data_IF_422553353945
#
_entry.id   IF_422553353945
#
_cell.length_a   1.000
_cell.length_b   1.000
_cell.length_c   1.000
_cell.angle_alpha   90.00
_cell.angle_beta   90.00
_cell.angle_gamma   90.00
#
_symmetry.space_group_name_H-M   'P 1'
#
loop_
_entity.id
_entity.type
_entity.pdbx_description
1 polymer ?
#
# COMPACT_ATOMS: atom_id res chain seq x y z
N UNK A 1 -13.71 19.12 22.27
CA UNK A 1 -14.17 20.66 21.52
C UNK A 1 -12.55 21.48 21.34
N UNK A 2 -11.71 21.43 20.04
CA UNK A 2 -10.75 22.59 20.38
C UNK A 2 -11.04 24.37 20.10
N UNK A 3 -12.23 24.74 19.74
CA UNK A 3 -13.11 26.08 19.32
C UNK A 3 -13.59 26.20 20.37
N UNK A 4 -14.15 25.65 21.71
CA UNK A 4 -14.65 26.41 22.67
C UNK A 4 -15.82 27.13 21.77
N UNK A 5 -15.86 28.38 23.05
CA UNK A 5 -17.66 29.33 22.49
C UNK A 5 -17.35 30.08 21.45
N UNK A 6 -15.75 30.21 20.89
CA UNK A 6 -15.60 30.51 19.47
C UNK A 6 -16.00 30.34 18.72
N UNK A 7 -16.89 29.11 18.43
CA UNK A 7 -17.55 28.00 17.23
C UNK A 7 -18.34 28.52 17.08
N UNK A 8 -19.24 29.68 17.93
CA UNK A 8 -20.60 30.11 17.94
C UNK A 8 -20.49 31.20 16.56
N UNK A 9 -19.07 31.85 16.09
CA UNK A 9 -19.30 33.02 15.47
C UNK A 9 -18.60 32.64 14.20
N UNK A 10 -18.35 31.64 14.00
CA UNK A 10 -17.34 30.49 12.90
C UNK A 10 -18.84 29.59 11.86
N UNK A 11 -18.41 29.87 10.97
CA UNK A 11 -18.82 28.63 9.49
C UNK A 11 -17.94 27.35 9.82
N UNK A 12 -18.46 26.38 10.57
CA UNK A 12 -17.97 25.10 10.97
C UNK A 12 -18.38 24.00 9.64
N UNK A 13 -18.15 23.90 8.33
CA UNK A 13 -18.72 22.86 7.67
C UNK A 13 -17.74 21.42 7.78
N UNK A 14 -18.52 20.33 7.49
CA UNK A 14 -17.51 19.39 7.34
C UNK A 14 -17.45 18.71 5.51
N UNK A 15 -16.42 18.91 4.84
CA UNK A 15 -16.52 18.73 3.73
C UNK A 15 -15.67 17.88 3.59
N UNK A 16 -15.82 16.60 2.99
CA UNK A 16 -15.35 14.89 2.82
C UNK A 16 -14.31 15.25 1.74
N UNK A 17 -12.80 14.39 1.73
CA UNK A 17 -12.25 14.36 0.60
C UNK A 17 -12.85 13.84 -0.50
N UNK A 18 -12.35 14.44 -1.76
CA UNK A 18 -13.00 14.47 -2.88
C UNK A 18 -11.83 13.41 -3.65
N UNK A 19 -11.92 12.19 -4.11
CA UNK A 19 -11.52 11.66 -5.27
C UNK A 19 -11.69 11.62 -6.68
N UNK A 20 -10.91 11.45 -7.55
CA UNK A 20 -11.45 11.56 -8.78
C UNK A 20 -11.45 10.18 -9.20
N UNK A 21 -12.93 9.61 -9.53
CA UNK A 21 -13.42 8.56 -10.06
C UNK A 21 -13.21 7.92 -10.86
N UNK A 22 -13.05 9.14 -12.55
CA UNK A 22 -12.19 8.65 -13.71
C UNK A 22 -10.58 7.74 -13.60
N UNK A 23 -9.72 8.03 -12.57
CA UNK A 23 -8.55 7.83 -12.43
C UNK A 23 -8.66 5.98 -11.36
N UNK A 24 -9.76 6.29 -10.45
CA UNK A 24 -9.73 5.55 -9.53
C UNK A 24 -11.26 4.30 -9.72
N UNK A 25 -10.74 3.44 -9.99
CA UNK A 25 -12.17 2.47 -10.87
C UNK A 25 -11.66 1.45 -11.18
N UNK A 26 -12.42 0.41 -11.17
CA UNK A 26 -12.58 -1.09 -11.69
C UNK A 26 -11.53 -0.50 -13.33
N UNK A 27 -10.19 -1.35 -13.61
CA UNK A 27 -10.41 -1.46 -15.16
C UNK A 27 -10.54 -2.85 -15.57
N UNK A 28 -10.49 -3.00 -16.84
CA UNK A 28 -10.80 -4.50 -17.25
C UNK A 28 -9.23 -4.66 -17.45
N UNK A 29 -9.41 -6.10 -16.53
CA UNK A 29 -7.28 -6.49 -16.23
C UNK A 29 -6.58 -7.48 -17.67
N UNK A 30 -7.81 -7.64 -18.61
CA UNK A 30 -7.06 -7.86 -20.02
C UNK A 30 -6.66 -6.36 -20.57
N UNK A 31 -6.57 -4.82 -20.21
CA UNK A 31 -6.40 -3.91 -20.94
C UNK A 31 -4.99 -3.81 -21.17
N UNK A 32 -4.49 -3.43 -22.14
CA UNK A 32 -2.79 -3.30 -22.38
C UNK A 32 -2.31 -2.37 -21.39
N UNK A 33 -2.58 -1.34 -20.89
CA UNK A 33 -1.85 -0.61 -19.19
C UNK A 33 -2.03 -1.61 -18.38
N UNK A 34 -3.13 -2.30 -17.97
CA UNK A 34 -3.25 -3.43 -16.93
C UNK A 34 -2.35 -4.05 -17.08
N UNK A 35 -1.72 -4.86 -18.18
CA UNK A 35 -0.76 -5.41 -18.53
C UNK A 35 0.61 -4.85 -18.02
N UNK A 36 0.80 -4.03 -18.83
CA UNK A 36 2.21 -3.07 -18.86
C UNK A 36 2.60 -2.90 -17.40
N UNK A 37 1.67 -2.46 -16.35
CA UNK A 37 1.65 -2.18 -14.36
C UNK A 37 1.80 -3.52 -14.45
N UNK A 38 1.36 -4.76 -14.37
CA UNK A 38 1.37 -5.76 -14.10
C UNK A 38 2.93 -6.04 -14.43
N UNK A 39 3.44 -6.57 -15.58
CA UNK A 39 4.69 -6.81 -15.88
C UNK A 39 5.62 -6.33 -14.98
N UNK A 40 5.56 -4.48 -14.57
CA UNK A 40 6.44 -3.63 -14.27
C UNK A 40 6.46 -4.19 -12.61
N UNK A 41 5.53 -4.46 -12.01
CA UNK A 41 5.45 -4.92 -10.85
C UNK A 41 5.19 -6.39 -10.13
N UNK A 42 4.40 -6.85 -10.76
CA UNK A 42 4.31 -8.28 -10.68
C UNK A 42 5.58 -9.53 -11.03
N UNK A 43 5.70 -10.15 -10.00
CA UNK A 43 7.16 -11.11 -10.32
C UNK A 43 6.49 -11.77 -11.26
N UNK A 44 6.99 -11.77 -12.45
CA UNK A 44 6.33 -12.75 -13.74
C UNK A 44 7.15 -14.17 -13.82
N UNK A 45 8.32 -14.38 -12.71
CA UNK A 45 8.23 -15.56 -12.67
C UNK A 45 7.49 -16.62 -11.64
N UNK A 46 6.43 -15.59 -11.06
CA UNK A 46 5.43 -16.29 -10.38
C UNK A 46 4.08 -16.86 -10.95
N UNK A 47 3.05 -17.65 -11.19
CA UNK A 47 2.12 -17.94 -11.75
C UNK A 47 1.57 -17.46 -10.62
N UNK A 48 1.05 -16.27 -11.42
CA UNK A 48 -0.56 -15.02 -10.46
C UNK A 48 0.31 -14.86 -8.57
N UNK A 49 1.07 -14.08 -8.39
CA UNK A 49 1.29 -14.23 -6.79
C UNK A 49 0.61 -13.91 -6.61
N UNK A 50 -0.11 -14.04 -5.28
CA UNK A 50 -0.91 -13.38 -4.03
C UNK A 50 0.20 -11.90 -3.78
N UNK A 51 -0.17 -11.04 -4.26
CA UNK A 51 0.13 -9.37 -3.84
C UNK A 51 -0.70 -8.47 -3.14
N UNK A 52 0.64 -8.71 -2.16
CA UNK A 52 0.13 -7.20 -1.19
C UNK A 52 0.79 -5.72 -1.74
N UNK A 53 0.06 -4.85 -1.76
CA UNK A 53 0.51 -3.11 -1.55
C UNK A 53 0.87 -2.69 -0.37
N UNK A 54 1.87 -1.87 -0.23
CA UNK A 54 1.80 -0.62 0.92
C UNK A 54 2.29 0.66 -0.23
N UNK A 55 1.25 1.73 0.09
CA UNK A 55 1.84 2.88 -0.29
C UNK A 55 1.10 3.57 0.52
N UNK A 56 2.35 4.33 1.03
CA UNK A 56 2.36 5.62 1.72
C UNK A 56 4.00 6.45 1.91
N UNK A 57 4.07 7.45 2.19
CA UNK A 57 5.29 7.83 2.83
C UNK A 57 5.81 7.22 3.80
N UNK A 58 7.33 7.13 4.31
CA UNK A 58 7.72 6.38 4.89
C UNK A 58 8.06 7.00 6.36
N UNK A 59 6.85 7.73 7.31
CA UNK A 59 7.13 8.20 8.93
C UNK A 59 6.67 7.54 9.59
N UNK A 60 6.53 7.55 11.18
CA UNK A 60 6.29 6.69 12.20
C UNK A 60 5.28 6.44 12.10
N UNK A 61 3.76 7.49 12.18
CA UNK A 61 2.81 6.61 11.84
C UNK A 61 2.16 5.62 10.85
N UNK A 62 2.82 5.61 10.30
CA UNK A 62 2.40 4.92 9.15
C UNK A 62 2.96 3.09 9.29
N UNK A 63 3.35 2.85 10.77
CA UNK A 63 3.79 1.81 11.12
C UNK A 63 4.37 0.86 9.99
N UNK A 64 5.32 1.05 9.24
CA UNK A 64 6.06 0.03 8.06
C UNK A 64 6.38 -1.26 8.66
N UNK A 65 7.21 -0.66 9.84
CA UNK A 65 7.75 -1.76 10.75
C UNK A 65 6.69 -3.54 10.93
N UNK A 66 5.67 -2.51 11.41
CA UNK A 66 4.88 -3.48 11.58
C UNK A 66 4.08 -4.59 10.52
N UNK A 67 4.10 -3.16 9.75
CA UNK A 67 3.60 -4.18 8.23
C UNK A 67 4.63 -5.33 8.02
N UNK A 68 5.58 -4.84 8.05
CA UNK A 68 6.98 -6.11 7.05
C UNK A 68 7.12 -6.94 8.25
N UNK A 69 6.61 -6.98 9.49
CA UNK A 69 6.52 -7.87 10.56
C UNK A 69 5.33 -8.45 10.71
N UNK A 70 3.73 -8.11 10.09
CA UNK A 70 2.68 -8.91 10.20
C UNK A 70 3.10 -9.65 8.65
N UNK A 71 3.77 -9.08 7.69
CA UNK A 71 3.57 -10.28 6.44
C UNK A 71 5.00 -11.06 6.84
N UNK A 72 5.56 -10.83 7.53
CA UNK A 72 6.96 -12.09 8.06
C UNK A 72 5.65 -13.54 8.90
N UNK A 73 4.64 -12.90 9.31
CA UNK A 73 3.72 -13.72 10.64
C UNK A 73 3.16 -14.48 9.08
N UNK A 74 2.53 -14.16 8.18
CA UNK A 74 1.58 -14.16 7.05
C UNK A 74 2.92 -15.24 6.44
N UNK A 75 3.49 -15.27 6.04
CA UNK A 75 4.42 -16.40 5.59
C UNK A 75 4.88 -17.57 6.36
N UNK A 76 6.00 -17.31 7.28
CA UNK A 76 5.65 -18.52 8.57
C UNK A 76 4.38 -19.39 8.76
N UNK A 77 3.45 -18.66 8.48
CA UNK A 77 2.18 -19.04 8.81
C UNK A 77 2.01 -20.62 7.19
N UNK A 78 2.76 -20.09 6.36
CA UNK A 78 2.31 -20.90 4.90
C UNK A 78 2.95 -22.00 4.81
N UNK A 79 2.88 -23.14 3.70
CA UNK A 79 3.50 -23.57 3.37
C UNK A 79 4.53 -23.52 2.09
N UNK A 80 5.89 -23.86 2.38
CA UNK A 80 6.98 -23.43 1.39
C UNK A 80 6.91 -23.18 0.06
N UNK A 81 5.96 -23.99 -0.54
CA UNK A 81 5.67 -23.61 -2.16
C UNK A 81 4.66 -22.67 -2.23
N UNK A 82 3.39 -22.29 -1.59
CA UNK A 82 2.76 -20.94 -1.26
C UNK A 82 3.51 -19.72 -1.16
N UNK A 83 4.45 -20.30 0.30
CA UNK A 83 5.12 -19.01 0.88
C UNK A 83 5.94 -17.93 -0.05
N UNK A 84 6.59 -18.95 -1.47
CA UNK A 84 7.34 -18.49 -2.28
C UNK A 84 6.25 -18.00 -3.70
N UNK A 85 4.98 -18.14 -3.81
CA UNK A 85 3.73 -17.76 -4.80
C UNK A 85 3.51 -16.31 -4.46
N UNK A 86 3.90 -15.80 -3.14
CA UNK A 86 3.33 -14.43 -2.46
C UNK A 86 4.55 -13.09 -2.54
N UNK A 87 4.02 -11.80 -2.85
CA UNK A 87 4.97 -10.89 -2.56
C UNK A 87 4.12 -9.60 -2.11
N UNK A 88 5.13 -8.49 -1.16
CA UNK A 88 4.57 -7.46 -0.88
C UNK A 88 5.26 -6.22 -1.72
N UNK A 89 4.40 -5.41 -2.11
CA UNK A 89 5.01 -4.42 -3.04
C UNK A 89 5.18 -3.20 -1.79
N UNK A 90 6.48 -2.80 -1.33
CA UNK A 90 6.31 -1.03 -0.49
C UNK A 90 6.77 0.17 -1.37
N UNK A 91 4.79 1.27 -1.68
CA UNK A 91 5.58 1.65 -2.74
C UNK A 91 5.72 3.18 -1.94
N UNK A 92 6.99 3.04 -1.43
CA UNK A 92 7.89 4.23 -0.65
C UNK A 92 8.95 4.61 -0.31
N UNK A 93 9.17 5.63 0.22
CA UNK A 93 10.63 5.88 0.33
C UNK A 93 11.32 4.85 1.32
N UNK A 94 12.45 3.93 0.72
CA UNK A 94 13.34 3.01 1.93
C UNK A 94 13.67 3.81 3.46
N UNK A 95 14.12 4.51 3.13
CA UNK A 95 14.85 5.71 4.38
C UNK A 95 14.06 7.07 4.16
N UNK A 96 13.39 7.34 5.27
CA UNK A 96 13.16 9.06 5.62
C UNK A 96 13.20 9.59 6.79
N UNK A 97 13.91 10.38 7.00
CA UNK A 97 14.18 11.25 8.22
C UNK A 97 13.81 11.08 9.40
N UNK A 98 11.95 11.21 9.30
CA UNK A 98 10.77 10.73 9.58
C UNK A 98 10.39 9.42 9.93
N UNK A 99 11.20 8.58 9.21
CA UNK A 99 10.20 7.37 9.06
C UNK A 99 11.50 6.06 9.98
N UNK A 100 11.79 5.24 9.04
CA UNK A 100 12.45 3.84 9.66
C UNK A 100 13.19 4.15 8.40
N UNK A 101 14.65 3.54 8.52
CA UNK A 101 15.43 2.39 7.81
C UNK A 101 15.12 0.86 7.40
N UNK A 102 13.88 1.04 6.51
CA UNK A 102 13.26 -0.50 6.04
C UNK A 102 13.90 -1.55 5.79
N UNK A 103 15.13 -0.84 4.75
CA UNK A 103 16.54 -2.03 4.20
C UNK A 103 16.96 -2.77 6.13
N UNK A 104 16.56 -2.06 6.51
CA UNK A 104 17.53 -3.09 8.24
C UNK A 104 16.25 -3.54 8.51
N UNK A 105 15.28 -3.09 8.92
CA UNK A 105 13.90 -3.52 8.95
C UNK A 105 14.10 -5.21 8.33
N UNK A 106 14.13 -5.20 6.99
CA UNK A 106 13.82 -6.04 6.41
C UNK A 106 14.76 -7.24 6.36
N UNK A 107 16.54 -6.63 6.71
CA UNK A 107 17.30 -7.68 6.76
C UNK A 107 17.57 -8.41 8.98
N UNK A 108 17.15 -7.58 9.39
CA UNK A 108 16.52 -7.90 10.43
C UNK A 108 15.51 -8.97 10.46
N UNK A 109 14.63 -9.02 9.77
CA UNK A 109 12.97 -9.89 10.08
C UNK A 109 13.79 -10.91 9.25
N UNK A 110 13.98 -10.93 8.39
CA UNK A 110 14.21 -11.67 7.01
C UNK A 110 15.97 -12.30 6.86
N UNK A 111 16.35 -12.47 7.34
CA UNK A 111 18.14 -12.68 7.20
C UNK A 111 18.11 -13.75 6.59
N UNK A 112 17.75 -14.74 5.70
CA UNK A 112 18.10 -15.45 5.08
C UNK A 112 17.27 -15.01 3.39
N UNK A 113 16.60 -13.73 3.23
CA UNK A 113 16.60 -13.04 2.20
C UNK A 113 15.20 -13.19 1.25
N UNK A 114 14.56 -14.53 2.07
CA UNK A 114 13.50 -15.16 1.29
C UNK A 114 11.70 -14.15 1.51
N UNK A 115 12.21 -13.04 1.96
CA UNK A 115 11.17 -12.11 2.31
C UNK A 115 9.92 -11.48 0.91
N UNK A 116 10.23 -11.83 -0.08
CA UNK A 116 9.34 -11.38 -1.12
C UNK A 116 9.26 -10.22 -1.03
N UNK A 117 9.52 -9.44 -0.40
CA UNK A 117 9.03 -7.58 -0.86
C UNK A 117 9.99 -7.30 -1.72
N UNK A 118 9.12 -6.11 -2.25
CA UNK A 118 9.85 -5.55 -3.63
C UNK A 118 9.57 -3.68 -2.91
N UNK A 119 11.07 -2.99 -3.16
CA UNK A 119 10.71 -1.73 -2.53
C UNK A 119 10.49 -1.14 -3.99
N UNK A 120 9.34 -0.20 -4.19
CA UNK A 120 9.28 0.75 -5.70
C UNK A 120 9.39 1.85 -5.07
N UNK A 121 10.42 2.48 -5.60
CA UNK A 121 10.60 4.15 -5.51
C UNK A 121 10.71 5.39 -6.13
N UNK A 122 9.87 4.62 -7.43
CA UNK A 122 9.73 5.27 -8.06
C UNK A 122 8.71 6.45 -8.67
N UNK A 123 8.84 7.55 -8.56
CA UNK A 123 7.12 8.25 -8.65
C UNK A 123 6.24 7.39 -9.45
N UNK A 124 5.31 7.84 -8.87
CA UNK A 124 4.12 7.27 -10.20
C UNK A 124 2.87 8.53 -10.34
N UNK A 125 2.73 8.42 -11.42
CA UNK A 125 1.62 9.24 -11.58
C UNK A 125 0.49 9.29 -11.04
N UNK A 126 -0.97 9.34 -10.52
CA UNK A 126 -2.18 9.44 -10.36
C UNK A 126 -3.04 8.01 -11.26
N UNK A 127 -2.62 8.07 -12.38
CA UNK A 127 -3.69 7.31 -13.31
C UNK A 127 -2.15 5.85 -12.53
N UNK A 128 -1.44 5.82 -13.05
CA UNK A 128 -0.33 4.40 -12.98
C UNK A 128 -0.66 4.21 -11.28
N UNK A 129 -0.79 4.74 -10.57
CA UNK A 129 -1.49 4.69 -9.08
C UNK A 129 -2.59 3.81 -9.30
N UNK A 130 -3.81 4.41 -10.08
CA UNK A 130 -4.72 3.39 -9.66
C UNK A 130 -5.15 2.24 -10.84
N UNK A 131 -3.94 2.22 -12.05
CA UNK A 131 -3.76 0.51 -12.16
C UNK A 131 -3.15 -0.28 -11.27
N UNK A 132 -2.21 0.05 -10.81
CA UNK A 132 -1.17 -0.19 -10.26
C UNK A 132 -1.82 -1.21 -8.68
N UNK A 133 -3.01 -0.02 -7.93
CA UNK A 133 -3.94 -1.07 -7.01
C UNK A 133 -5.11 -2.07 -8.07
N UNK A 134 -5.61 -2.10 -9.68
CA UNK A 134 -6.18 -3.11 -10.17
C UNK A 134 -5.31 -4.13 -9.90
N UNK A 135 -4.32 -4.44 -9.74
CA UNK A 135 -3.43 -5.28 -10.11
C UNK A 135 -2.74 -6.18 -9.15
N UNK A 136 -2.98 -5.73 -7.78
CA UNK A 136 -2.82 -6.39 -6.59
C UNK A 136 -4.13 -7.11 -6.26
N UNK A 137 -3.50 -7.90 -5.09
CA UNK A 137 -4.87 -8.70 -4.41
C UNK A 137 -5.53 -7.78 -2.82
N UNK A 138 -4.90 -6.71 -2.93
CA UNK A 138 -4.95 -5.93 -1.42
C UNK A 138 -4.02 -5.15 -1.29
N UNK A 139 -4.54 -3.97 -0.05
CA UNK A 139 -4.07 -3.18 0.16
C UNK A 139 -3.58 -2.47 1.52
N UNK A 140 -2.64 -2.98 2.38
CA UNK A 140 -1.96 -3.04 3.66
C UNK A 140 -1.69 -1.67 4.37
N UNK A 141 -2.27 -1.15 5.33
CA UNK A 141 -1.97 0.26 5.84
C UNK A 141 -2.26 -0.09 7.18
N UNK A 142 -1.13 -0.46 8.19
CA UNK A 142 -1.40 -0.19 9.35
C UNK A 142 -0.89 0.86 10.09
N UNK A 143 -1.62 2.05 9.55
CA UNK A 143 -1.08 3.30 10.70
C UNK A 143 -1.93 3.46 11.79
N UNK A 144 -1.04 3.76 12.87
CA UNK A 144 -1.82 4.34 14.38
C UNK A 144 -2.54 5.92 13.98
N UNK A 145 -2.86 6.66 13.02
CA UNK A 145 -3.55 7.56 12.96
C UNK A 145 -3.28 7.95 11.57
N UNK A 146 -4.59 8.55 10.70
CA UNK A 146 -5.17 8.83 9.79
C UNK A 146 -5.98 10.11 9.60
N UNK A 147 -6.08 10.83 8.64
CA UNK A 147 -6.87 12.18 8.60
C UNK A 147 -7.80 11.84 7.80
N UNK A 148 -7.38 10.50 6.84
CA UNK A 148 -8.52 10.39 6.16
C UNK A 148 -8.43 8.69 5.36
N UNK A 149 -6.95 8.46 5.23
CA UNK A 149 -6.34 7.33 4.19
C UNK A 149 -6.90 7.38 3.12
N UNK A 150 -6.29 8.13 2.68
CA UNK A 150 -6.41 8.68 0.99
C UNK A 150 -6.48 7.03 0.08
N UNK A 151 -4.96 6.78 0.41
CA UNK A 151 -4.91 5.19 -0.09
C UNK A 151 -5.38 4.18 -0.03
N UNK A 152 -6.16 3.95 1.16
CA UNK A 152 -7.17 3.00 1.21
C UNK A 152 -8.83 3.25 0.47
N UNK A 153 -9.14 4.60 0.64
CA UNK A 153 -10.40 4.70 -0.27
C UNK A 153 -9.92 5.05 -1.73
N UNK A 154 -8.98 4.98 -2.18
CA UNK A 154 -8.04 4.77 -3.58
C UNK A 154 -8.66 3.48 -4.02
N UNK A 155 -7.93 2.57 -3.10
CA UNK A 155 -7.69 1.19 -2.98
C UNK A 155 -9.46 0.50 -3.69
N UNK A 156 -10.03 1.64 -2.76
CA UNK A 156 -11.46 0.57 -2.28
C UNK A 156 -12.51 1.22 -3.56
N UNK A 157 -12.00 2.30 -4.28
CA UNK A 157 -12.91 2.83 -5.56
C UNK A 157 -12.49 2.24 -6.64
N UNK A 158 -11.18 1.35 -6.50
CA UNK A 158 -10.59 0.49 -8.06
C UNK A 158 -11.36 -0.95 -7.57
N UNK A 159 -12.11 -1.19 -6.49
CA UNK A 159 -12.71 -2.36 -6.04
C UNK A 159 -11.73 -3.41 -5.15
N UNK A 160 -10.38 -2.74 -5.03
CA UNK A 160 -9.32 -3.51 -4.53
C UNK A 160 -9.65 -3.46 -3.05
N UNK A 161 -9.30 -5.07 -2.29
CA UNK A 161 -9.61 -4.99 -0.74
C UNK A 161 -8.61 -4.39 0.23
N UNK A 162 -8.79 -3.76 1.33
CA UNK A 162 -8.00 -3.28 1.90
C UNK A 162 -7.98 -4.14 3.55
N UNK A 163 -6.99 -4.11 3.78
CA UNK A 163 -6.29 -4.67 5.46
C UNK A 163 -5.72 -3.09 6.30
N UNK A 164 -6.95 -2.72 7.10
CA UNK A 164 -6.25 -1.29 8.29
C UNK A 164 -6.25 -1.78 9.37
#
# INVERSE_FOLDING_TARGET
>A
MVLGEDSKSKIIKYIPHGLNSDLFKPIDPNSKEVKEIKDTFINTKKTNPFTLLFNSRNIRRKCIPDTILAWKYFLDGLPKDERNNCQLILHTNPIDENGTDLPAVIKFLFPEKDHNIIMSTNSLTTAQMGLLYNVVDGVILLSSAEGWGLSLTEALLTGTPIIA
#
